data_IF_104981743837
#
_entry.id   IF_104981743837
#
_cell.length_a   1.000
_cell.length_b   1.000
_cell.length_c   1.000
_cell.angle_alpha   90.00
_cell.angle_beta   90.00
_cell.angle_gamma   90.00
#
_symmetry.space_group_name_H-M   'P 1'
#
loop_
_entity.id
_entity.type
_entity.pdbx_description
1 polymer ?
#
# COMPACT_ATOMS: atom_id res chain seq x y z
N UNK A 1 22.50 -8.88 4.20
CA UNK A 1 22.04 -7.78 2.73
C UNK A 1 20.65 -7.50 2.78
N UNK A 2 20.26 -6.10 3.00
CA UNK A 2 18.74 -6.32 2.56
C UNK A 2 18.25 -5.92 0.92
N UNK A 3 17.66 -6.70 0.48
CA UNK A 3 16.98 -6.33 -0.95
C UNK A 3 16.70 -4.64 -0.77
N UNK A 4 16.60 -4.02 -1.95
CA UNK A 4 15.72 -3.01 -2.23
C UNK A 4 14.44 -2.83 -2.46
N UNK A 5 14.02 -1.98 -1.61
CA UNK A 5 12.43 -1.92 -1.52
C UNK A 5 11.91 -1.69 -2.87
N UNK A 6 12.79 -1.13 -3.59
CA UNK A 6 11.65 -0.78 -4.78
C UNK A 6 12.44 -1.38 -6.05
N UNK A 7 12.17 -2.03 -6.93
CA UNK A 7 12.97 -2.55 -7.81
C UNK A 7 13.36 -1.24 -9.11
N UNK A 8 14.10 -1.64 -10.28
CA UNK A 8 14.71 -0.18 -10.38
C UNK A 8 14.16 -0.95 -11.73
N UNK A 9 13.70 -0.04 -12.59
CA UNK A 9 13.85 -0.01 -14.03
C UNK A 9 12.34 0.00 -14.75
N UNK A 10 11.74 -0.81 -14.64
CA UNK A 10 10.43 -1.49 -15.69
C UNK A 10 9.32 -1.27 -14.67
N UNK A 11 9.40 -1.02 -13.61
CA UNK A 11 7.80 -0.85 -12.72
C UNK A 11 7.38 0.24 -12.85
N UNK A 12 6.35 0.35 -13.22
CA UNK A 12 5.24 1.10 -12.68
C UNK A 12 4.63 1.60 -11.70
N UNK A 13 5.87 2.07 -11.43
CA UNK A 13 5.71 3.00 -9.82
C UNK A 13 4.40 4.53 -10.38
N UNK A 14 3.50 3.84 -9.28
CA UNK A 14 2.33 4.94 -8.87
C UNK A 14 2.46 5.96 -7.89
N UNK A 15 2.91 5.67 -6.48
CA UNK A 15 3.12 6.42 -5.57
C UNK A 15 2.07 7.69 -5.03
N UNK A 16 1.16 6.61 -5.16
CA UNK A 16 -0.79 7.37 -5.04
C UNK A 16 -1.09 7.50 -3.51
N UNK A 17 -1.32 8.44 -3.06
CA UNK A 17 -1.08 8.64 -1.46
C UNK A 17 -2.92 8.19 -1.81
N UNK A 18 -2.79 7.74 -0.02
CA UNK A 18 -4.49 7.01 0.42
C UNK A 18 -4.42 7.68 1.49
N UNK A 19 -6.31 7.66 1.98
CA UNK A 19 -6.37 7.67 3.29
C UNK A 19 -6.96 6.30 3.93
N UNK A 20 -6.27 6.05 4.33
CA UNK A 20 -6.43 4.31 4.99
C UNK A 20 -6.92 3.74 6.15
N UNK A 21 -7.97 2.93 6.37
CA UNK A 21 -9.11 2.44 7.30
C UNK A 21 -7.59 1.90 7.60
N UNK A 22 -6.96 1.12 8.54
CA UNK A 22 -6.30 0.31 9.77
C UNK A 22 -6.80 -0.12 10.68
N UNK A 23 -6.00 -1.41 11.00
CA UNK A 23 -6.29 -1.82 12.37
C UNK A 23 -4.87 -1.93 12.83
N UNK A 24 -4.74 -1.90 13.97
CA UNK A 24 -3.46 -2.66 14.76
C UNK A 24 -3.76 -2.87 16.38
N UNK A 25 -3.54 -4.44 16.15
CA UNK A 25 -4.35 -5.50 16.83
C UNK A 25 -3.60 -5.26 18.58
N UNK A 26 -3.70 -6.32 18.96
CA UNK A 26 -3.21 -5.93 21.02
C UNK A 26 -1.78 -6.12 20.78
N UNK A 27 -1.11 -7.04 19.65
CA UNK A 27 0.20 -7.15 19.60
C UNK A 27 1.01 -6.33 18.73
N UNK A 28 0.82 -5.09 18.24
CA UNK A 28 0.82 -4.42 17.05
C UNK A 28 0.94 -4.52 15.95
N UNK A 29 0.13 -5.20 15.32
CA UNK A 29 0.00 -5.86 13.70
C UNK A 29 -0.79 -4.88 13.32
N UNK A 30 -0.41 -4.37 12.15
CA UNK A 30 -1.06 -3.27 11.11
C UNK A 30 -2.27 -3.88 10.47
N UNK A 31 -3.20 -3.94 10.39
CA UNK A 31 -3.69 -4.43 8.48
C UNK A 31 -4.16 -3.45 8.30
N UNK A 32 -4.26 -3.08 6.86
CA UNK A 32 -4.99 -2.22 5.92
C UNK A 32 -6.37 -2.48 6.15
N UNK A 33 -7.49 -2.13 6.25
CA UNK A 33 -8.57 -2.63 5.73
C UNK A 33 -9.11 -2.17 4.33
N UNK A 34 -9.41 -0.56 4.01
CA UNK A 34 -10.06 0.10 2.94
C UNK A 34 -9.49 1.17 2.98
N UNK A 35 -8.89 1.62 1.93
CA UNK A 35 -8.64 3.35 1.38
C UNK A 35 -9.62 3.95 0.95
N UNK A 36 -9.09 5.00 0.93
CA UNK A 36 -9.96 6.55 -0.31
C UNK A 36 -8.76 7.00 -1.26
N UNK A 37 -9.53 7.99 -2.20
CA UNK A 37 -8.16 8.29 -2.87
C UNK A 37 -8.84 9.08 -3.73
N UNK A 38 -8.34 10.08 -4.06
CA UNK A 38 -9.15 11.27 -5.24
C UNK A 38 -8.52 10.57 -6.48
N UNK A 39 -9.74 10.99 -7.57
CA UNK A 39 -9.52 10.15 -8.83
C UNK A 39 -8.80 11.97 -9.64
N UNK A 40 -8.19 11.81 -11.01
CA UNK A 40 -8.30 13.04 -11.80
C UNK A 40 -9.02 13.93 -12.02
N UNK A 41 -10.04 13.24 -11.41
CA UNK A 41 -12.21 14.08 -11.95
C UNK A 41 -12.27 14.38 -10.33
N UNK A 42 -11.42 14.71 -9.43
CA UNK A 42 -11.54 15.15 -8.38
C UNK A 42 -12.93 14.10 -6.87
N UNK A 43 -13.06 12.92 -7.98
CA UNK A 43 -14.03 12.01 -6.93
C UNK A 43 -13.41 11.06 -5.98
N UNK A 44 -13.83 10.89 -4.99
CA UNK A 44 -13.49 10.04 -4.02
C UNK A 44 -14.02 8.65 -4.03
N UNK A 45 -13.23 8.05 -4.04
CA UNK A 45 -12.65 5.93 -4.70
C UNK A 45 -12.66 5.23 -3.30
N UNK A 46 -13.59 4.52 -2.68
CA UNK A 46 -13.69 4.05 -1.81
C UNK A 46 -12.97 2.13 -2.40
N UNK A 47 -12.22 1.79 -1.73
CA UNK A 47 -11.79 0.84 -1.77
C UNK A 47 -11.68 -0.19 -0.95
N UNK A 48 -12.17 -1.57 -0.85
CA UNK A 48 -11.90 -2.34 0.07
C UNK A 48 -10.92 -3.43 -0.26
N UNK A 49 -10.06 -3.69 0.49
CA UNK A 49 -8.94 -4.84 0.20
C UNK A 49 -9.71 -5.77 0.55
N UNK A 50 -9.64 -6.86 0.21
CA UNK A 50 -9.95 -8.59 0.38
C UNK A 50 -9.20 -8.81 0.67
N UNK A 51 -7.62 -9.18 0.68
CA UNK A 51 -6.69 -9.88 1.15
C UNK A 51 -5.11 -9.31 1.41
N UNK A 52 -4.74 -9.22 2.40
CA UNK A 52 -3.15 -9.37 2.84
C UNK A 52 -2.37 -10.35 2.28
N UNK A 53 -1.72 -10.27 0.99
CA UNK A 53 -0.91 -11.60 0.31
C UNK A 53 0.34 -11.32 1.44
N UNK A 54 0.99 -10.43 1.48
CA UNK A 54 2.01 -10.80 2.22
C UNK A 54 2.49 -9.53 2.93
N UNK A 55 3.34 -9.54 3.86
CA UNK A 55 3.51 -8.38 4.34
C UNK A 55 5.23 -8.09 5.18
N UNK A 56 5.99 -7.23 4.81
CA UNK A 56 7.52 -7.17 4.93
C UNK A 56 7.77 -5.57 5.56
N UNK A 57 8.87 -5.25 6.00
CA UNK A 57 9.21 -4.10 6.47
C UNK A 57 10.39 -4.08 5.80
N UNK A 58 10.50 -2.57 5.03
CA UNK A 58 11.91 -2.59 4.36
C UNK A 58 12.45 -1.07 5.27
N UNK A 59 13.68 -1.06 4.71
CA UNK A 59 14.46 0.46 5.07
C UNK A 59 15.40 0.53 4.00
N UNK A 60 15.30 1.90 3.74
CA UNK A 60 16.10 2.28 2.40
C UNK A 60 16.57 3.55 2.79
N UNK A 61 18.25 4.01 2.89
CA UNK A 61 18.84 5.36 3.25
C UNK A 61 18.08 6.13 4.42
N UNK A 62 17.66 5.04 5.29
CA UNK A 62 17.14 5.58 6.78
C UNK A 62 15.82 5.80 6.94
N UNK A 63 14.71 5.56 5.31
CA UNK A 63 13.49 5.33 5.69
C UNK A 63 13.26 4.22 5.76
N UNK A 64 12.18 4.09 7.12
CA UNK A 64 11.57 2.44 7.20
C UNK A 64 9.98 2.59 6.77
N UNK A 65 9.85 1.90 6.20
CA UNK A 65 8.32 1.50 5.89
C UNK A 65 7.90 0.54 6.03
N UNK A 66 6.78 -0.10 6.48
CA UNK A 66 5.77 -1.30 5.95
C UNK A 66 5.66 -1.55 4.44
N UNK A 67 5.66 -2.50 4.09
CA UNK A 67 5.25 -3.03 2.99
C UNK A 67 4.11 -4.26 2.81
N UNK A 68 3.18 -4.17 1.75
CA UNK A 68 1.90 -4.68 2.16
C UNK A 68 1.12 -5.18 0.70
N UNK A 69 1.24 -6.67 0.44
CA UNK A 69 0.73 -6.58 -0.98
C UNK A 69 -0.33 -7.36 -1.01
N UNK A 70 -1.32 -6.75 -1.24
CA UNK A 70 -2.92 -6.94 -0.90
C UNK A 70 -3.20 -7.22 -2.60
N UNK A 71 -5.00 -7.95 -2.28
CA UNK A 71 -5.57 -7.90 -3.49
C UNK A 71 -6.93 -7.12 -3.12
N UNK A 72 -7.37 -6.17 -4.11
CA UNK A 72 -9.01 -5.28 -3.55
C UNK A 72 -9.57 -5.56 -5.61
N UNK A 73 -10.63 -4.97 -4.96
CA UNK A 73 -11.88 -5.25 -6.08
C UNK A 73 -11.80 -2.97 -6.51
N UNK A 74 -11.31 -3.27 -7.63
CA UNK A 74 -12.08 -1.62 -8.31
C UNK A 74 -12.95 -1.93 -8.86
N UNK A 75 -14.48 -1.66 -8.72
CA UNK A 75 -15.29 -1.96 -9.47
C UNK A 75 -15.53 -3.74 -9.25
N UNK A 76 -15.16 -4.25 -10.92
CA UNK A 76 -15.66 -5.63 -10.93
C UNK A 76 -14.00 -6.05 -10.79
N UNK A 77 -13.09 -5.00 -11.10
CA UNK A 77 -11.78 -5.77 -11.65
C UNK A 77 -10.66 -6.24 -10.55
N UNK A 78 -10.39 -7.34 -9.93
CA UNK A 78 -9.33 -7.35 -8.92
C UNK A 78 -7.94 -6.67 -9.24
N UNK A 79 -7.69 -6.36 -8.72
CA UNK A 79 -6.12 -6.03 -8.36
C UNK A 79 -5.46 -6.32 -7.43
N UNK A 80 -3.76 -6.65 -7.71
CA UNK A 80 -3.01 -6.64 -6.84
C UNK A 80 -1.91 -5.53 -6.71
N UNK A 81 -1.91 -5.00 -5.56
CA UNK A 81 -0.80 -4.12 -5.19
C UNK A 81 -0.13 -4.10 -4.18
N UNK A 82 0.79 -3.26 -4.25
CA UNK A 82 1.49 -2.81 -2.76
C UNK A 82 1.44 -1.66 -2.23
N UNK A 83 1.05 -2.00 -1.69
CA UNK A 83 0.29 -0.59 -0.55
C UNK A 83 2.30 -0.45 0.68
N UNK A 84 2.05 0.88 0.87
CA UNK A 84 3.51 1.08 1.72
C UNK A 84 3.05 2.13 2.62
N UNK A 85 3.67 1.82 3.91
CA UNK A 85 2.89 2.58 5.48
C UNK A 85 4.26 2.71 5.67
N UNK A 86 4.48 4.75 5.42
CA UNK A 86 5.72 5.19 5.85
C UNK A 86 5.15 5.35 7.64
N UNK A 87 6.19 4.15 8.24
CA UNK A 87 6.37 4.46 10.04
C UNK A 87 6.59 5.60 10.47
N UNK A 88 7.20 6.61 9.91
CA UNK A 88 7.82 7.57 10.69
C UNK A 88 6.67 8.95 10.10
N UNK A 89 6.33 9.27 9.05
CA UNK A 89 5.19 10.00 9.10
C UNK A 89 3.75 9.48 9.05
N UNK A 90 3.32 8.35 9.19
CA UNK A 90 2.18 7.62 8.96
C UNK A 90 1.82 7.98 8.24
N UNK A 91 1.71 7.90 6.93
CA UNK A 91 1.11 7.81 5.81
C UNK A 91 1.35 7.06 4.73
N UNK A 92 0.02 6.72 4.47
CA UNK A 92 -0.21 5.35 3.54
C UNK A 92 -0.16 5.80 1.73
N UNK A 93 0.46 4.79 1.09
CA UNK A 93 0.33 5.22 -0.33
C UNK A 93 0.31 3.73 -1.10
N UNK A 94 -0.39 3.90 -2.22
CA UNK A 94 -0.23 2.74 -3.15
C UNK A 94 1.32 3.25 -4.11
N UNK A 95 2.34 1.98 -3.67
CA UNK A 95 3.28 2.34 -3.99
C UNK A 95 3.41 1.34 -6.01
N UNK A 96 2.76 0.34 -6.08
CA UNK A 96 2.44 0.32 -7.75
C UNK A 96 1.67 -0.55 -7.64
N UNK A 97 1.00 -1.12 -9.17
CA UNK A 97 -0.05 -2.13 -9.07
C UNK A 97 0.90 -2.98 -9.94
N UNK A 98 0.83 -4.74 -9.41
CA UNK A 98 1.72 -5.70 -9.85
C UNK A 98 0.49 -6.47 -10.94
N UNK A 99 -0.62 -6.16 -10.73
CA UNK A 99 -1.85 -7.00 -11.86
C UNK A 99 -2.97 -6.23 -12.14
#
# INVERSE_FOLDING_TARGET
MEAPCAKMGDMTVVNIPVQMLAVTDRNGKLTPLWFRFETEEHQIEKIAIEKTISRDECAYTGIREKKFICSALFGEERKIMEIRYNIESQKWRIFQFLS
#
